data_IF_796784215292
#
_entry.id   IF_796784215292
#
_cell.length_a   1.000
_cell.length_b   1.000
_cell.length_c   1.000
_cell.angle_alpha   90.00
_cell.angle_beta   90.00
_cell.angle_gamma   90.00
#
_symmetry.space_group_name_H-M   'P 1'
#
loop_
_entity.id
_entity.type
_entity.pdbx_description
1 polymer ?
#
# COMPACT_ATOMS: atom_id res chain seq x y z
N UNK A 1 -1.24 -16.15 2.15
CA UNK A 1 -1.85 -14.90 1.39
C UNK A 1 -1.66 -13.87 0.63
N UNK A 2 -0.41 -13.38 1.57
CA UNK A 2 0.25 -12.08 0.58
C UNK A 2 0.71 -11.70 -0.80
N UNK A 3 0.52 -13.39 -1.27
CA UNK A 3 0.93 -13.40 -2.91
C UNK A 3 0.28 -13.67 -3.79
N UNK A 4 -1.51 -13.04 -3.20
CA UNK A 4 -2.34 -13.15 -4.35
C UNK A 4 -2.21 -11.78 -5.19
N UNK A 5 -1.52 -10.89 -5.60
CA UNK A 5 -1.34 -10.09 -6.45
C UNK A 5 -0.33 -10.89 -7.88
N UNK A 6 0.55 -11.91 -7.39
CA UNK A 6 1.19 -13.04 -8.26
C UNK A 6 0.67 -13.91 -8.70
N UNK A 7 -0.04 -14.33 -8.23
CA UNK A 7 -0.94 -15.39 -8.57
C UNK A 7 -2.37 -14.82 -9.37
N UNK A 8 -2.50 -13.91 -9.52
CA UNK A 8 -3.68 -13.40 -10.21
C UNK A 8 -3.23 -12.04 -10.80
N UNK A 9 -2.19 -12.27 -12.13
CA UNK A 9 -1.63 -10.89 -12.40
C UNK A 9 -2.41 -10.39 -13.36
N UNK A 10 -2.84 -8.97 -12.82
CA UNK A 10 -3.52 -8.10 -13.23
C UNK A 10 -2.64 -7.47 -15.42
N UNK A 11 -3.58 -7.79 -16.45
CA UNK A 11 -2.63 -7.49 -17.41
C UNK A 11 -2.09 -6.02 -17.41
N UNK A 12 -1.82 -5.63 -16.32
CA UNK A 12 -0.92 -4.56 -16.10
C UNK A 12 0.33 -4.45 -14.69
N UNK A 13 1.39 -4.59 -14.97
CA UNK A 13 2.70 -4.58 -13.51
C UNK A 13 2.45 -2.90 -12.70
N UNK A 14 1.73 -2.10 -13.27
CA UNK A 14 1.97 -1.04 -12.46
C UNK A 14 0.74 -1.36 -11.22
N UNK A 15 -0.24 -1.72 -12.01
CA UNK A 15 -1.54 -2.10 -10.79
C UNK A 15 -1.31 -3.41 -10.12
N UNK A 16 -0.25 -4.40 -10.71
CA UNK A 16 -0.15 -5.78 -9.68
C UNK A 16 0.90 -4.83 -8.38
N UNK A 17 1.93 -3.78 -8.73
CA UNK A 17 2.69 -4.01 -8.01
C UNK A 17 2.30 -2.73 -6.84
N UNK A 18 1.08 -2.10 -7.25
CA UNK A 18 -0.08 -1.26 -6.34
C UNK A 18 -0.38 -1.86 -5.26
N UNK A 19 -1.32 -3.20 -5.63
CA UNK A 19 -1.91 -4.09 -5.09
C UNK A 19 -1.06 -4.76 -4.23
N UNK A 20 0.00 -5.17 -4.33
CA UNK A 20 1.02 -6.29 -3.50
C UNK A 20 1.47 -4.45 -2.74
N UNK A 21 1.93 -3.60 -2.75
CA UNK A 21 2.27 -2.21 -2.21
C UNK A 21 0.71 -2.21 -0.79
N UNK A 22 -0.32 -2.18 -1.30
CA UNK A 22 -1.61 -2.16 -0.92
C UNK A 22 -1.45 -3.43 0.43
N UNK A 23 -1.17 -4.47 -0.28
CA UNK A 23 -1.79 -5.69 0.95
C UNK A 23 -0.64 -5.80 2.15
N UNK A 24 0.73 -5.03 1.57
CA UNK A 24 1.92 -5.44 2.23
C UNK A 24 2.17 -3.76 3.27
N UNK A 25 1.56 -2.70 2.83
CA UNK A 25 0.85 -1.53 4.44
C UNK A 25 -0.11 -2.18 5.03
N UNK A 26 -1.58 -2.94 4.55
CA UNK A 26 -2.46 -2.88 5.27
C UNK A 26 -1.90 -3.86 6.53
N UNK A 27 -1.46 -5.03 5.96
CA UNK A 27 -0.78 -5.82 6.88
C UNK A 27 0.32 -5.57 7.89
N UNK A 28 1.34 -4.87 7.20
CA UNK A 28 2.90 -4.58 7.97
C UNK A 28 2.08 -3.23 8.99
N UNK A 29 1.11 -2.39 8.71
CA UNK A 29 1.05 -1.56 9.90
C UNK A 29 -0.25 -1.28 10.20
N UNK A 30 -1.08 -1.87 9.40
CA UNK A 30 -2.45 -2.43 10.53
C UNK A 30 -3.47 -0.57 10.14
N UNK A 31 -3.04 -0.16 9.31
CA UNK A 31 -3.81 1.19 8.47
C UNK A 31 -5.40 0.91 8.43
N UNK A 32 -6.12 1.66 8.49
CA UNK A 32 -7.44 1.56 7.65
C UNK A 32 -7.40 1.34 6.21
N UNK A 33 -8.61 0.84 5.73
CA UNK A 33 -8.65 0.78 4.11
C UNK A 33 -8.86 2.48 3.87
N UNK A 34 -9.60 3.35 4.49
CA UNK A 34 -9.95 4.38 4.24
C UNK A 34 -8.72 5.49 4.01
N UNK A 35 -8.05 5.54 5.22
CA UNK A 35 -6.43 5.85 5.32
C UNK A 35 -5.49 5.52 4.65
N UNK A 36 -5.32 4.49 3.92
CA UNK A 36 -4.31 4.25 3.00
C UNK A 36 -4.57 4.37 1.49
N UNK A 37 -6.26 4.83 1.29
CA UNK A 37 -6.39 5.49 -0.24
C UNK A 37 -6.64 6.75 -0.19
N UNK A 38 -6.65 7.55 0.94
CA UNK A 38 -6.23 9.06 1.20
C UNK A 38 -4.65 9.22 0.96
N UNK A 39 -3.93 8.29 1.50
CA UNK A 39 -2.03 8.98 1.55
C UNK A 39 -1.71 9.39 -0.02
N UNK A 40 -1.41 10.38 0.11
CA UNK A 40 -0.47 11.00 -0.82
C UNK A 40 0.99 10.23 -0.87
N UNK A 41 1.23 10.78 -2.19
CA UNK A 41 3.17 10.52 -1.99
C UNK A 41 4.08 11.65 -1.22
N UNK A 42 3.29 12.84 -0.91
CA UNK A 42 4.33 13.61 -0.27
C UNK A 42 4.13 13.79 1.72
N UNK A 43 3.28 12.53 1.46
CA UNK A 43 3.10 12.14 3.10
C UNK A 43 4.48 10.80 3.18
N UNK A 44 4.48 10.01 2.28
CA UNK A 44 5.67 8.88 2.65
C UNK A 44 6.85 9.78 2.03
N UNK A 45 8.42 9.69 3.14
CA UNK A 45 9.13 9.80 3.47
C UNK A 45 10.05 8.43 3.21
N UNK A 46 10.57 8.13 2.23
CA UNK A 46 11.46 7.05 1.56
C UNK A 46 12.50 6.81 2.23
N UNK A 47 13.08 8.20 2.51
CA UNK A 47 14.29 8.07 3.23
C UNK A 47 14.48 7.98 4.87
N UNK A 48 13.62 7.85 5.61
CA UNK A 48 12.98 7.24 6.63
C UNK A 48 12.29 6.33 6.54
N UNK A 49 11.93 5.65 5.68
CA UNK A 49 10.64 4.56 5.30
C UNK A 49 9.58 5.14 6.68
N UNK A 50 9.19 6.05 6.88
CA UNK A 50 8.07 6.46 7.35
C UNK A 50 7.27 7.22 6.56
N UNK A 51 6.01 6.84 6.78
CA UNK A 51 4.85 7.99 6.32
C UNK A 51 3.75 8.30 7.25
N UNK A 52 3.17 9.73 7.07
CA UNK A 52 1.98 9.80 7.87
C UNK A 52 0.60 10.34 7.05
N UNK A 53 -0.60 9.65 8.27
CA UNK A 53 -1.45 9.15 7.97
C UNK A 53 -2.56 10.14 9.57
N UNK A 54 -3.62 10.80 8.82
CA UNK A 54 -4.23 11.33 9.59
C UNK A 54 -5.93 10.51 9.62
N UNK A 55 -5.43 9.88 11.00
CA UNK A 55 -6.29 8.71 11.61
C UNK A 55 -7.40 10.02 12.61
N UNK A 56 -8.80 9.11 12.30
CA UNK A 56 -9.93 9.58 13.34
C UNK A 56 -9.46 9.83 14.94
#
# INVERSE_FOLDING_TARGET
>A
MLQAPITYPANNPLKQARDEAILNMLYGTGLRVSELISLKITDIKIESNQFTVIGK
#
